data_IF_244486608387
#
_entry.id   IF_244486608387
#
_cell.length_a   1.000
_cell.length_b   1.000
_cell.length_c   1.000
_cell.angle_alpha   90.00
_cell.angle_beta   90.00
_cell.angle_gamma   90.00
#
_symmetry.space_group_name_H-M   'P 1'
#
loop_
_entity.id
_entity.type
_entity.pdbx_description
1 polymer ?
#
# COMPACT_ATOMS: atom_id res chain seq x y z
N UNK A 1 -12.36 21.82 20.58
CA UNK A 1 -11.20 21.61 19.57
C UNK A 1 -10.69 19.94 19.15
N UNK A 2 -11.41 19.35 18.11
CA UNK A 2 -11.80 17.89 17.87
C UNK A 2 -10.04 18.05 17.39
N UNK A 3 -9.76 17.03 17.94
CA UNK A 3 -8.02 16.36 17.26
C UNK A 3 -7.82 15.81 16.16
N UNK A 4 -7.09 16.02 15.43
CA UNK A 4 -7.05 15.77 13.86
C UNK A 4 -6.91 14.38 13.85
N UNK A 5 -7.93 13.60 13.10
CA UNK A 5 -8.05 12.25 12.66
C UNK A 5 -6.78 12.29 12.00
N UNK A 6 -6.13 11.25 12.43
CA UNK A 6 -4.90 10.36 11.52
C UNK A 6 -5.50 9.62 10.61
N UNK A 7 -5.25 9.93 9.28
CA UNK A 7 -5.77 9.65 7.92
C UNK A 7 -5.07 8.20 8.21
N UNK A 8 -5.83 7.03 8.51
CA UNK A 8 -5.20 5.58 8.00
C UNK A 8 -4.81 5.48 6.63
N UNK A 9 -3.81 5.66 6.47
CA UNK A 9 -3.07 5.43 4.83
C UNK A 9 -2.40 4.12 5.01
N UNK A 10 -2.83 3.58 4.25
CA UNK A 10 -2.71 2.42 3.08
C UNK A 10 -1.45 2.73 2.02
N UNK A 11 -0.01 2.09 2.10
CA UNK A 11 0.86 2.41 0.92
C UNK A 11 0.83 1.06 0.42
N UNK A 12 0.36 0.68 -0.61
CA UNK A 12 0.73 0.00 -2.00
C UNK A 12 1.80 0.15 -2.26
N UNK A 13 3.09 -0.69 -2.38
CA UNK A 13 4.16 -0.50 -3.02
C UNK A 13 4.19 -1.78 -3.10
N UNK A 14 4.90 -2.17 -4.62
CA UNK A 14 5.24 -2.95 -5.78
C UNK A 14 6.65 -3.72 -5.19
N UNK A 15 6.98 -4.92 -5.43
CA UNK A 15 8.05 -4.99 -5.03
C UNK A 15 8.85 -6.03 -6.34
N UNK A 16 8.05 -6.20 -7.38
CA UNK A 16 8.80 -6.95 -8.47
C UNK A 16 9.56 -6.37 -9.38
N UNK A 17 10.01 -4.49 -9.27
CA UNK A 17 10.66 -3.89 -10.08
C UNK A 17 11.80 -3.86 -9.33
N UNK A 18 12.64 -3.69 -9.96
CA UNK A 18 14.04 -3.05 -10.03
C UNK A 18 14.26 -1.86 -9.16
N UNK A 19 13.48 -0.99 -9.19
CA UNK A 19 13.38 0.03 -9.21
C UNK A 19 12.48 0.85 -7.42
N UNK A 20 12.03 -0.74 -7.25
CA UNK A 20 10.99 -0.67 -5.74
C UNK A 20 11.34 -1.71 -5.45
N UNK A 21 12.59 -1.96 -4.75
CA UNK A 21 12.89 -3.19 -4.00
C UNK A 21 11.98 -3.16 -2.44
N UNK A 22 11.43 -4.37 -1.76
CA UNK A 22 11.04 -4.48 -0.50
C UNK A 22 11.77 -4.06 0.21
N UNK A 23 12.47 -3.54 0.53
CA UNK A 23 13.50 -2.75 1.40
C UNK A 23 13.25 -1.43 1.94
N UNK A 24 12.82 -0.84 0.80
CA UNK A 24 12.29 0.85 0.54
C UNK A 24 10.50 0.76 0.99
N UNK A 25 9.89 -0.23 0.78
CA UNK A 25 8.57 -0.43 1.11
C UNK A 25 8.55 -0.62 2.83
N UNK A 26 9.36 -1.37 3.32
CA UNK A 26 9.78 -1.97 5.02
C UNK A 26 10.00 -0.57 5.62
N UNK A 27 11.00 0.42 5.04
CA UNK A 27 11.43 1.72 5.44
C UNK A 27 10.43 2.50 5.36
N UNK A 28 9.32 2.52 4.59
CA UNK A 28 8.39 3.49 4.05
C UNK A 28 7.45 3.75 5.28
N UNK A 29 6.90 2.39 5.35
CA UNK A 29 6.06 2.06 6.74
C UNK A 29 6.64 2.78 8.07
N UNK A 30 7.94 2.22 8.18
CA UNK A 30 8.07 2.44 9.35
C UNK A 30 8.60 4.31 9.67
N UNK A 31 8.55 4.93 8.68
CA UNK A 31 8.45 6.04 8.36
C UNK A 31 7.73 7.05 8.20
N UNK A 32 6.61 6.79 7.83
CA UNK A 32 4.90 7.58 7.44
C UNK A 32 4.36 6.73 8.88
N UNK A 33 3.81 7.39 9.74
CA UNK A 33 2.90 7.12 11.10
C UNK A 33 1.67 6.90 9.71
N UNK A 34 0.70 5.49 10.06
CA UNK A 34 -0.51 5.87 9.18
C UNK A 34 -0.26 4.65 8.66
N UNK A 35 0.36 4.26 8.10
CA UNK A 35 0.91 3.14 7.03
C UNK A 35 0.35 1.39 8.17
N UNK A 36 -0.72 0.78 7.88
CA UNK A 36 -1.20 -0.17 8.28
C UNK A 36 0.00 -1.59 7.86
N UNK A 37 -0.46 -1.32 6.27
CA UNK A 37 -0.21 -2.78 5.96
C UNK A 37 1.03 -2.40 4.65
N UNK A 38 1.42 -3.47 4.31
CA UNK A 38 2.69 -3.48 2.98
C UNK A 38 1.94 -4.64 1.91
N UNK A 39 1.40 -4.60 1.37
CA UNK A 39 0.95 -5.94 0.36
C UNK A 39 2.17 -5.80 -0.92
N UNK A 40 2.55 -7.05 -1.03
CA UNK A 40 3.31 -7.32 -1.98
C UNK A 40 2.95 -8.37 -3.33
N UNK A 41 3.03 -7.80 -4.16
CA UNK A 41 2.54 -8.34 -5.37
C UNK A 41 4.07 -8.89 -6.37
N UNK A 42 3.79 -10.08 -6.68
CA UNK A 42 4.98 -11.23 -7.13
C UNK A 42 4.84 -10.48 -8.72
N UNK A 43 6.00 -9.74 -9.23
CA UNK A 43 6.15 -10.26 -10.36
C UNK A 43 5.84 -8.67 -11.07
N UNK A 44 4.98 -7.56 -10.20
CA UNK A 44 4.27 -6.66 -10.52
C UNK A 44 5.29 -5.35 -10.82
N UNK A 45 5.13 -4.70 -11.96
CA UNK A 45 6.52 -3.50 -12.58
C UNK A 45 5.46 -2.23 -12.26
N UNK A 46 6.11 -0.69 -12.05
CA UNK A 46 5.81 0.28 -11.89
C UNK A 46 4.16 0.68 -12.69
N UNK A 47 3.86 -0.35 -14.03
CA UNK A 47 2.59 0.13 -14.63
C UNK A 47 1.69 -1.22 -14.23
N UNK A 48 1.52 -1.96 -13.11
CA UNK A 48 1.27 -3.13 -13.24
C UNK A 48 -0.63 -2.61 -12.25
N UNK A 49 -1.22 -1.49 -12.02
CA UNK A 49 -2.51 -1.54 -12.18
C UNK A 49 -3.54 -1.23 -13.63
N UNK A 50 -2.22 -0.86 -15.04
CA UNK A 50 -2.96 -1.03 -16.47
C UNK A 50 -2.94 -2.40 -16.63
N UNK A 51 -2.42 -3.20 -16.30
CA UNK A 51 -2.45 -4.52 -16.40
C UNK A 51 -3.12 -5.92 -15.89
N UNK A 52 -2.96 -5.41 -14.22
CA UNK A 52 -3.18 -6.22 -13.15
C UNK A 52 -4.12 -5.62 -12.29
N UNK A 53 -4.87 -4.75 -12.47
CA UNK A 53 -5.96 -3.93 -10.98
C UNK A 53 -6.44 -4.94 -10.66
N UNK A 54 -6.74 -6.18 -11.09
CA UNK A 54 -7.49 -6.71 -9.97
C UNK A 54 -7.02 -7.45 -8.94
N UNK A 55 -5.95 -7.14 -8.74
CA UNK A 55 -4.66 -8.14 -7.69
C UNK A 55 -4.39 -6.89 -6.82
N UNK A 56 -4.55 -5.21 -7.83
CA UNK A 56 -4.92 -4.57 -6.53
C UNK A 56 -6.00 -4.16 -5.49
N UNK A 57 -6.71 -4.49 -6.66
CA UNK A 57 -8.48 -3.97 -6.35
C UNK A 57 -8.79 -5.24 -4.73
N UNK A 58 -8.76 -5.87 -5.15
CA UNK A 58 -8.71 -7.17 -3.33
C UNK A 58 -7.96 -6.50 -2.05
N UNK A 59 -6.91 -6.05 -1.89
CA UNK A 59 -6.09 -5.52 -1.29
C UNK A 59 -6.80 -4.67 -0.70
N UNK A 60 -6.62 -3.50 -1.66
CA UNK A 60 -7.33 -2.17 -1.35
C UNK A 60 -8.60 -2.26 -1.09
N UNK A 61 -10.10 -2.98 -2.12
CA UNK A 61 -11.02 -3.52 -0.94
C UNK A 61 -11.40 -3.68 0.47
N UNK A 62 -10.14 -4.89 0.98
CA UNK A 62 -9.78 -5.40 2.32
C UNK A 62 -9.50 -4.38 2.75
N UNK A 63 -8.30 -3.00 2.62
CA UNK A 63 -7.96 -2.61 3.41
C UNK A 63 -9.47 -1.25 4.11
N UNK A 64 -10.20 -0.93 2.90
CA UNK A 64 -11.15 -0.27 3.16
C UNK A 64 -12.18 -0.68 3.99
N UNK A 65 -12.49 -1.95 3.90
CA UNK A 65 -13.56 -2.88 4.52
C UNK A 65 -12.43 -2.52 5.96
N UNK A 66 -11.16 -2.91 6.55
CA UNK A 66 -10.63 -2.86 7.53
C UNK A 66 -10.36 -1.45 8.25
N UNK A 67 -10.83 -0.21 7.85
CA UNK A 67 -10.78 1.22 7.85
C UNK A 67 -12.04 1.99 7.49
N UNK A 68 -13.31 1.64 7.95
CA UNK A 68 -14.27 2.08 7.62
C UNK A 68 -14.35 3.66 7.99
N UNK A 69 -14.55 4.44 7.23
CA UNK A 69 -14.85 6.02 8.09
C UNK A 69 -15.11 6.35 9.09
#
# INVERSE_FOLDING_TARGET
>A
MPESAQDTQSCVLETGDAFFPLKWARRLRDLIPGITEVVTLDGARMHFPDYRAGELLAPLLTHWARHPD
#
